data_IF_588862939924
#
_entry.id   IF_588862939924
#
_cell.length_a   1.000
_cell.length_b   1.000
_cell.length_c   1.000
_cell.angle_alpha   90.00
_cell.angle_beta   90.00
_cell.angle_gamma   90.00
#
_symmetry.space_group_name_H-M   'P 1'
#
loop_
_entity.id
_entity.type
_entity.pdbx_description
1 polymer ?
#
# COMPACT_ATOMS: atom_id res chain seq x y z
N UNK A 1 0.71 18.61 -11.33
CA UNK A 1 1.76 17.03 -10.42
C UNK A 1 1.16 16.80 -9.68
N UNK A 2 1.35 17.15 -8.39
CA UNK A 2 0.20 16.64 -7.26
C UNK A 2 -1.14 16.00 -7.22
N UNK A 3 -1.79 17.01 -8.31
CA UNK A 3 -3.03 16.26 -8.50
C UNK A 3 -3.23 15.04 -8.93
N UNK A 4 -2.41 14.28 -9.99
CA UNK A 4 -1.99 13.58 -10.58
C UNK A 4 -1.52 12.06 -10.13
N UNK A 5 -0.64 12.67 -8.52
CA UNK A 5 0.00 11.58 -7.59
C UNK A 5 -1.27 11.10 -7.19
N UNK A 6 -2.12 12.41 -6.71
CA UNK A 6 -3.04 11.89 -5.36
C UNK A 6 -4.48 11.14 -5.97
N UNK A 7 -4.90 11.50 -7.70
CA UNK A 7 -5.43 10.34 -8.72
C UNK A 7 -4.91 9.23 -8.67
N UNK A 8 -3.53 8.91 -8.78
CA UNK A 8 -2.90 7.79 -8.55
C UNK A 8 -2.89 6.89 -7.29
N UNK A 9 -2.86 7.79 -6.46
CA UNK A 9 -2.83 6.92 -4.95
C UNK A 9 -4.39 6.74 -5.09
N UNK A 10 -5.58 7.21 -5.34
CA UNK A 10 -6.99 6.85 -5.51
C UNK A 10 -7.29 5.48 -5.97
N UNK A 11 -6.55 5.44 -7.33
CA UNK A 11 -7.36 4.18 -8.31
C UNK A 11 -6.32 2.85 -7.55
N UNK A 12 -4.75 3.52 -6.51
CA UNK A 12 -4.05 2.11 -6.29
C UNK A 12 -4.60 1.67 -5.57
N UNK A 13 -5.56 2.50 -4.10
CA UNK A 13 -6.11 2.26 -3.04
C UNK A 13 -7.51 1.62 -3.06
N UNK A 14 -8.00 1.91 -4.47
CA UNK A 14 -9.44 1.39 -5.13
C UNK A 14 -8.84 -0.52 -5.27
N UNK A 15 -7.57 0.05 -6.00
CA UNK A 15 -7.51 -1.78 -6.45
C UNK A 15 -7.38 -2.62 -5.21
N UNK A 16 -6.25 -1.76 -4.47
CA UNK A 16 -5.78 -2.60 -3.22
C UNK A 16 -6.81 -3.04 -2.68
N UNK A 17 -7.90 -2.33 -2.57
CA UNK A 17 -9.45 -2.50 -1.58
C UNK A 17 -10.04 -3.88 -2.44
N UNK A 18 -10.51 -3.59 -3.66
CA UNK A 18 -10.58 -4.75 -4.44
C UNK A 18 -9.93 -5.88 -4.14
N UNK A 19 -8.40 -5.92 -4.23
CA UNK A 19 -7.36 -7.17 -4.31
C UNK A 19 -7.78 -7.59 -2.53
N UNK A 20 -7.75 -6.84 -1.47
CA UNK A 20 -7.55 -6.81 -0.22
C UNK A 20 -9.44 -8.02 0.03
N UNK A 21 -10.00 -7.50 -0.72
CA UNK A 21 -11.67 -8.02 -0.43
C UNK A 21 -11.41 -9.56 -1.07
N UNK A 22 -10.94 -9.73 -2.43
CA UNK A 22 -10.32 -10.80 -2.86
C UNK A 22 -9.86 -12.03 -2.02
N UNK A 23 -8.76 -11.34 -1.83
CA UNK A 23 -7.54 -12.26 -0.60
C UNK A 23 -8.21 -12.62 0.78
N UNK A 24 -9.57 -11.74 1.16
CA UNK A 24 -10.05 -12.33 2.07
C UNK A 24 -11.32 -13.74 1.48
N UNK A 25 -11.64 -13.61 0.61
CA UNK A 25 -12.99 -14.58 -0.15
C UNK A 25 -11.75 -15.69 -0.61
N UNK A 26 -10.27 -15.77 0.01
CA UNK A 26 -9.68 -17.23 -0.44
C UNK A 26 -8.54 -17.04 -2.06
N UNK A 27 -8.50 -15.86 -2.46
CA UNK A 27 -7.26 -15.87 -3.95
C UNK A 27 -5.91 -15.60 -2.94
N UNK A 28 -5.43 -16.47 -1.77
CA UNK A 28 -4.38 -16.18 -1.23
C UNK A 28 -2.96 -16.46 -2.76
N UNK A 29 -1.96 -15.54 -2.50
CA UNK A 29 -0.71 -15.94 -3.47
C UNK A 29 0.63 -15.25 -2.60
N UNK A 30 1.46 -15.26 -2.70
CA UNK A 30 2.86 -15.23 -2.54
C UNK A 30 3.97 -15.06 -3.75
N UNK A 31 4.75 -14.02 -3.43
CA UNK A 31 5.68 -13.24 -4.37
C UNK A 31 6.93 -13.06 -3.26
N UNK A 32 7.96 -13.67 -3.74
CA UNK A 32 9.10 -13.76 -3.57
C UNK A 32 10.69 -13.37 -4.23
N UNK A 33 11.43 -12.31 -3.83
CA UNK A 33 12.67 -11.68 -4.75
C UNK A 33 13.43 -11.77 -3.75
N UNK A 34 14.36 -12.82 -3.83
CA UNK A 34 15.48 -13.21 -3.14
C UNK A 34 16.77 -12.37 -3.14
N UNK A 35 16.62 -11.15 -4.25
CA UNK A 35 18.13 -10.56 -3.97
C UNK A 35 17.49 -8.78 -3.45
N UNK A 36 16.17 -8.63 -3.54
CA UNK A 36 15.87 -7.46 -3.41
C UNK A 36 15.91 -6.21 -2.21
N UNK A 37 16.19 -7.45 -0.92
CA UNK A 37 16.16 -6.67 0.59
C UNK A 37 17.14 -7.67 1.07
N UNK A 38 18.14 -7.20 1.80
CA UNK A 38 19.28 -7.69 2.70
C UNK A 38 18.54 -9.11 3.60
N UNK A 39 19.03 -9.66 3.86
CA UNK A 39 18.88 -10.65 4.80
C UNK A 39 17.81 -11.62 4.74
N UNK A 40 17.60 -12.03 3.52
CA UNK A 40 16.29 -12.84 3.48
C UNK A 40 15.32 -12.71 1.88
N UNK A 41 15.89 -11.35 1.07
CA UNK A 41 14.70 -10.72 0.20
C UNK A 41 13.38 -10.32 0.40
N UNK A 42 12.64 -9.96 -0.42
CA UNK A 42 11.79 -9.35 -0.49
C UNK A 42 10.59 -10.60 -0.29
N UNK A 43 9.87 -10.47 0.86
CA UNK A 43 8.71 -11.79 0.74
C UNK A 43 7.62 -11.13 0.89
N UNK A 44 6.29 -11.17 0.11
CA UNK A 44 4.68 -10.81 0.59
C UNK A 44 4.12 -11.80 -0.04
N UNK A 45 2.57 -12.01 0.62
CA UNK A 45 1.79 -12.79 0.99
C UNK A 45 0.64 -12.30 1.00
N UNK A 46 -0.41 -12.75 0.51
CA UNK A 46 -1.90 -12.39 0.66
C UNK A 46 -2.51 -13.38 1.46
N UNK A 47 -2.24 -13.31 2.60
CA UNK A 47 -3.21 -14.48 2.88
C UNK A 47 -4.85 -13.99 3.75
N UNK A 48 -6.04 -14.20 4.18
CA UNK A 48 -7.17 -13.75 4.38
C UNK A 48 -7.02 -12.25 5.30
N UNK A 49 -5.37 -12.41 6.65
CA UNK A 49 -5.88 -11.63 7.08
C UNK A 49 -5.56 -10.15 6.73
N UNK A 50 -4.11 -10.60 5.66
CA UNK A 50 -3.38 -9.49 5.02
C UNK A 50 -4.42 -8.99 4.25
N UNK A 51 -5.74 -9.78 3.91
CA UNK A 51 -6.19 -9.31 2.60
C UNK A 51 -7.38 -8.23 3.15
N UNK A 52 -7.86 -9.01 4.69
CA UNK A 52 -8.28 -7.26 5.40
C UNK A 52 -7.58 -6.33 5.70
N UNK A 53 -6.95 -6.27 6.17
CA UNK A 53 -5.79 -5.01 6.37
C UNK A 53 -5.35 -4.25 5.14
N UNK A 54 -5.46 -4.55 3.63
CA UNK A 54 -5.41 -4.20 2.33
C UNK A 54 -6.36 -3.73 2.22
N UNK A 55 -7.74 -4.42 2.44
CA UNK A 55 -8.77 -3.74 1.89
C UNK A 55 -9.27 -2.41 2.59
N UNK A 56 -8.98 -2.25 3.59
CA UNK A 56 -9.08 -1.30 5.25
C UNK A 56 -8.07 -0.15 4.43
N UNK A 57 -6.58 -0.18 4.23
CA UNK A 57 -5.87 0.48 4.13
C UNK A 57 -6.00 1.17 2.66
N UNK A 58 -6.72 0.94 1.54
CA UNK A 58 -7.35 0.60 0.04
C UNK A 58 -8.48 1.50 0.34
N UNK A 59 -9.67 0.54 1.31
CA UNK A 59 -10.79 1.87 1.16
C UNK A 59 -10.80 3.05 2.14
N UNK A 60 -9.36 3.42 2.70
CA UNK A 60 -9.68 4.53 2.92
C UNK A 60 -8.59 5.55 2.51
N UNK A 61 -7.55 5.05 1.76
CA UNK A 61 -6.86 5.65 0.77
C UNK A 61 -7.15 6.25 -0.12
N UNK A 62 -8.84 5.81 -0.60
CA UNK A 62 -9.49 6.33 -1.96
C UNK A 62 -10.13 7.98 -1.31
N UNK A 63 -11.26 8.02 -0.44
CA UNK A 63 -11.52 9.38 -0.09
C UNK A 63 -10.44 10.34 0.27
N UNK A 64 -9.20 10.05 1.12
CA UNK A 64 -8.32 11.03 1.55
C UNK A 64 -7.61 11.89 0.23
N UNK A 65 -7.20 10.87 -0.07
CA UNK A 65 -6.52 11.21 -1.77
C UNK A 65 -7.68 11.97 -2.56
N UNK A 66 -8.73 11.46 -2.33
CA UNK A 66 -10.00 12.62 -3.56
C UNK A 66 -9.98 13.72 -2.65
N UNK A 67 -10.27 13.79 -1.33
CA UNK A 67 -10.21 15.07 -0.64
C UNK A 67 -8.69 15.82 -0.86
N UNK A 68 -7.39 15.36 -1.14
CA UNK A 68 -6.24 15.52 -1.26
C UNK A 68 -5.67 16.27 -2.66
N UNK A 69 -6.89 15.86 -3.46
CA UNK A 69 -7.30 16.61 -4.90
C UNK A 69 -7.20 17.91 -4.74
N UNK A 70 -8.61 18.09 -3.77
CA UNK A 70 -8.90 20.03 -3.93
C UNK A 70 -7.62 20.66 -3.13
N UNK A 71 -6.92 20.45 -2.32
CA UNK A 71 -5.99 20.97 -1.87
C UNK A 71 -4.70 21.03 -2.73
N UNK A 72 -4.51 20.38 -3.96
CA UNK A 72 -3.58 19.98 -5.16
C UNK A 72 -3.29 21.79 -5.59
N UNK A 73 -1.62 21.94 -5.66
CA UNK A 73 -1.57 23.95 -5.93
C UNK A 73 -1.79 24.31 -4.82
N UNK A 74 -2.32 24.33 -3.41
CA UNK A 74 -1.31 25.45 -2.59
C UNK A 74 -0.97 24.69 -1.37
N UNK A 75 -0.17 23.32 -1.14
CA UNK A 75 0.66 22.61 -0.69
C UNK A 75 1.56 21.79 -1.19
N UNK A 76 2.82 22.14 -1.91
CA UNK A 76 3.02 21.13 -2.94
C UNK A 76 3.94 19.84 -2.22
N UNK A 77 4.82 20.31 -0.99
CA UNK A 77 5.49 19.68 0.21
C UNK A 77 4.14 18.12 0.48
N UNK A 78 4.87 17.06 0.42
CA UNK A 78 4.40 15.71 1.30
C UNK A 78 3.69 14.95 -0.08
N UNK A 79 3.19 15.57 -1.06
CA UNK A 79 2.19 14.70 -2.04
C UNK A 79 3.43 13.11 -2.45
N UNK A 80 4.32 13.44 -2.74
CA UNK A 80 5.26 12.20 -2.79
C UNK A 80 5.16 11.13 -1.58
N UNK A 81 5.54 11.74 -0.07
CA UNK A 81 5.08 10.92 1.18
C UNK A 81 3.97 10.37 1.26
N UNK A 82 3.40 11.22 0.94
CA UNK A 82 1.85 10.44 0.98
C UNK A 82 1.72 9.47 0.50
N UNK A 83 2.19 9.54 -0.79
CA UNK A 83 1.77 8.08 -1.83
C UNK A 83 2.53 6.97 -1.55
N UNK A 84 3.97 7.35 -0.91
CA UNK A 84 5.04 6.28 -0.14
C UNK A 84 4.62 5.48 1.12
N UNK A 85 3.66 6.80 2.00
CA UNK A 85 3.38 6.26 3.04
C UNK A 85 2.17 5.06 2.57
N UNK A 86 0.74 5.42 1.92
CA UNK A 86 0.09 4.62 1.54
C UNK A 86 0.54 3.25 1.01
N UNK A 87 1.48 3.27 0.10
CA UNK A 87 2.35 1.67 -0.36
C UNK A 87 3.27 1.01 0.63
N UNK A 88 3.80 1.88 1.26
CA UNK A 88 4.84 1.37 2.66
C UNK A 88 3.24 0.55 3.67
N UNK A 89 2.30 1.14 4.02
CA UNK A 89 1.40 0.78 4.68
C UNK A 89 0.76 -0.60 3.89
N UNK A 90 0.23 -0.94 2.83
CA UNK A 90 -0.26 -1.62 2.17
C UNK A 90 1.07 -2.53 2.01
N UNK A 91 1.86 -2.84 2.60
CA UNK A 91 3.29 -3.96 2.20
C UNK A 91 3.45 -4.59 3.28
N UNK A 92 3.14 -3.69 4.23
CA UNK A 92 3.15 -3.80 5.85
C UNK A 92 2.57 -5.44 6.59
N UNK A 93 1.03 -5.44 5.97
CA UNK A 93 0.25 -6.57 6.44
C UNK A 93 0.17 -7.84 4.90
N UNK A 94 1.15 -7.20 4.04
CA UNK A 94 1.56 -8.43 3.29
C UNK A 94 3.06 -9.03 3.43
N UNK A 95 3.78 -8.39 4.18
CA UNK A 95 4.89 -9.16 4.97
C UNK A 95 4.79 -10.30 5.02
N UNK A 96 5.88 -11.28 4.39
CA UNK A 96 6.23 -12.94 4.84
C UNK A 96 7.35 -12.52 5.28
N UNK A 97 8.15 -11.83 5.82
CA UNK A 97 9.56 -11.75 6.16
C UNK A 97 10.06 -10.68 7.03
N UNK A 98 10.50 -10.65 8.20
CA UNK A 98 11.43 -9.96 9.06
C UNK A 98 11.31 -8.44 8.70
N UNK A 99 12.30 -8.54 7.85
CA UNK A 99 13.50 -7.78 6.86
C UNK A 99 12.21 -6.79 6.09
N UNK A 100 11.36 -7.78 5.24
CA UNK A 100 10.18 -6.93 4.34
C UNK A 100 9.45 -6.01 5.60
N UNK A 101 9.41 -6.50 6.71
CA UNK A 101 8.04 -5.87 7.48
C UNK A 101 8.71 -4.73 7.94
N UNK A 102 10.41 -5.31 8.52
CA UNK A 102 10.95 -3.80 9.43
C UNK A 102 10.66 -2.79 8.45
N UNK A 103 11.65 -2.76 7.30
CA UNK A 103 11.69 -2.11 6.10
C UNK A 103 10.18 -0.96 5.42
N UNK A 104 8.90 -2.01 5.55
CA UNK A 104 7.71 -1.39 5.34
C UNK A 104 7.04 -0.56 6.93
N UNK A 105 7.63 -0.87 7.50
CA UNK A 105 7.05 -0.05 9.03
C UNK A 105 7.87 1.24 8.82
N UNK A 106 9.25 1.09 8.79
CA UNK A 106 9.87 2.38 9.08
C UNK A 106 9.67 3.53 7.87
N UNK A 107 9.32 2.61 6.80
CA UNK A 107 8.80 3.69 5.71
C UNK A 107 7.46 4.48 5.96
N UNK A 108 6.91 3.80 6.85
CA UNK A 108 5.77 4.50 7.09
C UNK A 108 5.56 5.43 8.44
#
# INVERSE_FOLDING_TARGET
>A
MSALVYALTALLGAAAAAAGVAGMLGTPWALRIDWLVPLGGMALEMDPLAGLFVALVGAAAVPVSVYAIGYAGRERRGCLAYAVFVAAMLVVPLAANVMTFALAWELM
#
